data_IF_245694515289
#
_entry.id   IF_245694515289
#
_cell.length_a   1.000
_cell.length_b   1.000
_cell.length_c   1.000
_cell.angle_alpha   90.00
_cell.angle_beta   90.00
_cell.angle_gamma   90.00
#
_symmetry.space_group_name_H-M   'P 1'
#
loop_
_entity.id
_entity.type
_entity.pdbx_description
1 polymer ?
#
# COMPACT_ATOMS: atom_id res chain seq x y z
N UNK A 1 -14.96 -8.28 -4.36
CA UNK A 1 -15.11 -9.02 -3.05
C UNK A 1 -15.12 -7.49 -2.17
N UNK A 2 -14.58 -6.51 -2.22
CA UNK A 2 -15.04 -5.68 -1.48
C UNK A 2 -16.16 -4.17 -1.57
N UNK A 3 -17.00 -4.12 -2.48
CA UNK A 3 -17.81 -3.61 -2.88
C UNK A 3 -19.03 -3.70 -1.65
N UNK A 4 -19.40 -2.30 -1.61
CA UNK A 4 -20.95 -2.51 -0.23
C UNK A 4 -21.91 -3.41 -0.05
N UNK A 5 -22.30 -3.70 -1.64
CA UNK A 5 -23.05 -4.90 -1.53
C UNK A 5 -22.53 -6.59 -1.22
N UNK A 6 -21.82 -6.70 -1.33
CA UNK A 6 -21.14 -7.81 -0.64
C UNK A 6 -20.72 -8.16 0.68
N UNK A 7 -20.19 -6.46 1.07
CA UNK A 7 -20.07 -6.65 2.76
C UNK A 7 -21.71 -6.53 3.11
N UNK A 8 -22.33 -5.76 3.03
CA UNK A 8 -23.53 -6.43 3.73
C UNK A 8 -24.28 -7.50 3.52
N UNK A 9 -23.83 -8.63 2.61
CA UNK A 9 -24.43 -10.13 2.36
C UNK A 9 -23.49 -10.84 3.61
N UNK A 10 -22.34 -10.24 3.64
CA UNK A 10 -21.14 -11.43 3.88
C UNK A 10 -20.90 -11.04 5.67
N UNK A 11 -21.01 -9.67 5.77
CA UNK A 11 -20.54 -9.52 7.20
C UNK A 11 -18.74 -8.76 6.92
N UNK A 12 -18.75 -9.46 5.87
CA UNK A 12 -17.08 -9.09 5.52
C UNK A 12 -16.75 -7.84 5.17
N UNK A 13 -15.63 -6.72 5.49
CA UNK A 13 -15.28 -6.11 5.20
C UNK A 13 -13.78 -6.06 4.53
N UNK A 14 -13.70 -5.86 3.23
CA UNK A 14 -12.47 -6.09 2.32
C UNK A 14 -11.64 -4.35 2.49
N UNK A 15 -10.62 -4.45 2.80
CA UNK A 15 -9.40 -3.03 2.49
C UNK A 15 -8.26 -3.59 1.92
N UNK A 16 -7.41 -2.59 1.29
CA UNK A 16 -6.42 -3.00 0.79
C UNK A 16 -5.21 -1.97 1.48
N UNK A 17 -3.96 -2.49 1.90
CA UNK A 17 -3.23 -1.47 2.43
C UNK A 17 -2.13 -2.11 1.37
N UNK A 18 -1.23 -0.68 0.68
CA UNK A 18 -0.18 -0.59 0.15
C UNK A 18 1.30 -0.07 0.63
N UNK A 19 2.13 -0.73 0.98
CA UNK A 19 3.00 -0.77 2.27
C UNK A 19 4.35 -0.04 0.93
N UNK A 20 4.65 0.89 1.04
CA UNK A 20 6.25 1.35 0.41
C UNK A 20 7.27 0.68 0.83
N UNK A 21 8.19 0.62 0.43
CA UNK A 21 9.87 -0.30 1.24
C UNK A 21 9.65 -0.16 2.41
N UNK A 22 9.84 -1.38 2.79
CA UNK A 22 10.22 -1.42 4.42
C UNK A 22 11.13 -2.38 4.69
N UNK A 23 11.89 -2.37 6.01
CA UNK A 23 13.00 -2.80 6.54
C UNK A 23 12.57 -4.28 7.02
N UNK A 24 12.31 -5.15 6.11
CA UNK A 24 11.62 -6.94 6.14
C UNK A 24 12.66 -7.33 5.63
N UNK A 25 12.76 -8.86 5.93
CA UNK A 25 13.22 -10.16 5.46
C UNK A 25 13.02 -10.04 4.25
N UNK A 26 11.43 -9.62 3.06
CA UNK A 26 11.66 -9.16 2.24
C UNK A 26 12.41 -8.51 0.94
N UNK A 27 13.11 -7.97 1.62
CA UNK A 27 14.13 -7.24 1.26
C UNK A 27 15.60 -7.68 0.58
N UNK A 28 15.71 -9.26 1.64
CA UNK A 28 17.32 -9.96 1.74
C UNK A 28 17.31 -10.76 0.55
N UNK A 29 16.38 -10.79 -0.20
CA UNK A 29 16.09 -11.84 -1.48
C UNK A 29 16.75 -11.55 -3.15
N UNK A 30 17.85 -12.17 -3.65
CA UNK A 30 18.67 -11.89 -4.75
C UNK A 30 17.78 -11.01 -6.19
N UNK A 31 16.73 -11.12 -5.76
CA UNK A 31 15.54 -10.62 -6.90
C UNK A 31 15.94 -9.24 -7.27
N UNK A 32 16.26 -8.31 -6.18
CA UNK A 32 16.97 -6.77 -5.79
C UNK A 32 18.28 -6.77 -7.02
N UNK A 33 19.06 -7.59 -7.59
CA UNK A 33 20.30 -7.44 -8.40
C UNK A 33 19.81 -7.47 -9.94
N UNK A 34 18.58 -7.47 -9.85
CA UNK A 34 17.98 -7.31 -11.31
C UNK A 34 17.82 -5.85 -11.99
N UNK A 35 17.77 -4.91 -10.97
CA UNK A 35 17.42 -3.42 -10.71
C UNK A 35 18.42 -2.47 -11.74
N UNK A 36 17.83 -1.91 -12.83
CA UNK A 36 18.34 -1.14 -13.37
C UNK A 36 18.93 0.24 -13.06
N UNK A 37 19.72 1.04 -13.30
CA UNK A 37 19.96 2.46 -12.78
C UNK A 37 18.85 3.34 -12.41
N UNK A 38 17.78 3.26 -13.10
CA UNK A 38 16.63 4.00 -12.65
C UNK A 38 15.81 3.63 -11.37
N UNK A 39 16.13 2.39 -11.49
CA UNK A 39 15.38 1.94 -10.07
C UNK A 39 16.23 2.47 -8.77
N UNK A 40 17.44 2.27 -9.09
CA UNK A 40 18.52 2.43 -8.14
C UNK A 40 18.32 4.34 -7.92
N UNK A 41 17.83 5.14 -8.71
CA UNK A 41 18.14 5.92 -8.33
C UNK A 41 16.89 6.68 -7.55
N UNK A 42 15.68 5.83 -8.03
CA UNK A 42 14.67 6.13 -7.21
C UNK A 42 14.63 5.30 -5.95
N UNK A 43 15.35 4.39 -5.62
CA UNK A 43 15.23 4.03 -4.37
C UNK A 43 16.36 4.92 -3.28
N UNK A 44 16.78 5.54 -3.68
CA UNK A 44 17.96 6.66 -3.09
C UNK A 44 17.58 8.01 -3.01
N UNK A 45 16.75 8.62 -4.12
CA UNK A 45 16.07 10.01 -4.28
C UNK A 45 14.44 10.01 -3.14
N UNK A 46 13.79 9.10 -3.76
CA UNK A 46 12.50 8.87 -3.02
C UNK A 46 11.89 8.03 -2.43
N UNK A 47 12.64 7.32 -1.79
CA UNK A 47 12.09 6.16 -1.00
C UNK A 47 13.08 6.26 0.66
N UNK A 48 12.02 6.19 1.52
CA UNK A 48 12.29 6.00 2.71
C UNK A 48 12.01 4.72 3.05
N UNK A 49 13.53 4.04 3.50
CA UNK A 49 13.37 2.51 3.90
C UNK A 49 12.30 2.74 5.66
N UNK A 50 11.48 2.67 5.40
CA UNK A 50 10.33 2.51 6.84
C UNK A 50 10.46 0.94 7.39
N UNK A 51 9.81 1.42 8.67
CA UNK A 51 10.40 0.32 9.61
C UNK A 51 8.71 -0.43 9.76
N UNK A 52 9.07 -2.01 9.92
CA UNK A 52 7.71 -2.44 10.03
C UNK A 52 6.57 -2.16 11.09
N UNK A 53 7.34 -1.54 12.19
CA UNK A 53 6.59 -0.97 13.25
C UNK A 53 5.75 0.39 12.77
N UNK A 54 6.21 1.08 11.76
CA UNK A 54 5.29 2.00 11.40
C UNK A 54 4.48 1.40 10.16
N UNK A 55 4.61 0.61 9.29
CA UNK A 55 3.29 0.24 8.58
C UNK A 55 2.39 -1.02 9.55
N UNK A 56 2.86 -1.52 10.89
CA UNK A 56 1.91 -2.10 11.60
C UNK A 56 1.20 -1.05 12.41
N UNK A 57 1.62 -0.09 12.72
CA UNK A 57 0.59 1.45 13.18
C UNK A 57 -0.38 1.79 12.00
N UNK A 58 0.30 1.96 10.92
CA UNK A 58 -1.00 2.31 9.93
C UNK A 58 -1.63 0.97 9.71
N UNK A 59 -1.50 -0.09 9.59
CA UNK A 59 -2.63 -1.27 9.28
C UNK A 59 -3.50 -0.93 10.45
N UNK A 60 -3.33 -0.49 11.78
CA UNK A 60 -4.10 -0.46 13.05
C UNK A 60 -5.05 0.47 12.82
N UNK A 61 -4.29 1.90 12.25
CA UNK A 61 -5.04 3.25 12.34
C UNK A 61 -6.19 2.89 10.73
N UNK A 62 -5.80 2.30 9.64
CA UNK A 62 -6.97 2.22 8.66
C UNK A 62 -7.60 0.80 8.98
N UNK A 63 -7.33 -0.50 9.66
CA UNK A 63 -8.23 -0.63 10.27
C UNK A 63 -9.64 -0.23 10.75
N UNK A 64 -9.38 0.72 11.85
CA UNK A 64 -10.22 1.16 12.36
C UNK A 64 -11.15 2.63 11.70
N UNK A 65 -10.50 3.02 10.26
CA UNK A 65 -11.35 4.03 9.65
C UNK A 65 -11.44 3.60 8.44
N UNK A 66 -11.04 3.05 7.92
CA UNK A 66 -11.52 2.31 6.08
C UNK A 66 -13.03 1.76 5.74
N UNK A 67 -13.36 2.10 5.05
CA UNK A 67 -14.55 1.63 4.21
C UNK A 67 -14.03 0.71 3.85
N UNK A 68 -15.49 -0.53 3.49
CA UNK A 68 -15.06 -1.34 2.15
C UNK A 68 -14.83 -1.10 0.98
N UNK A 69 -14.04 -1.66 0.46
CA UNK A 69 -13.36 -1.56 -0.99
C UNK A 69 -12.29 -0.64 -1.04
N UNK A 70 -11.95 0.57 0.17
CA UNK A 70 -10.93 1.46 0.02
C UNK A 70 -9.72 0.81 -0.06
N UNK A 71 -8.27 1.69 -0.42
CA UNK A 71 -7.37 1.17 -1.02
C UNK A 71 -6.11 2.44 0.27
N UNK A 72 -5.25 1.87 0.35
CA UNK A 72 -4.84 2.72 1.42
C UNK A 72 -3.26 2.69 1.72
N UNK A 73 -2.07 4.36 1.28
CA UNK A 73 -0.85 3.88 1.13
C UNK A 73 -0.26 4.11 2.28
N UNK A 74 0.47 3.45 3.05
CA UNK A 74 1.75 3.77 4.02
C UNK A 74 3.11 3.46 3.62
N UNK A 75 3.53 5.09 2.99
CA UNK A 75 4.65 5.26 2.44
C UNK A 75 5.78 6.29 3.08
N UNK A 76 6.89 6.32 2.77
CA UNK A 76 8.45 6.98 3.41
C UNK A 76 8.03 7.62 4.96
N UNK A 77 7.28 6.45 6.21
CA UNK A 77 7.15 6.88 7.41
C UNK A 77 5.99 8.15 7.65
N UNK A 78 5.55 8.61 6.19
CA UNK A 78 4.35 9.70 5.83
C UNK A 78 3.02 9.32 6.81
N UNK A 79 1.79 10.06 7.54
CA UNK A 79 0.75 9.69 7.30
C UNK A 79 -0.19 8.80 6.28
N UNK A 80 -0.95 7.88 6.73
CA UNK A 80 -1.41 7.12 5.63
C UNK A 80 -2.65 8.02 4.86
N UNK A 81 -1.93 7.71 3.63
CA UNK A 81 -2.91 8.41 2.49
C UNK A 81 -4.26 7.26 1.57
N UNK A 82 -5.26 7.85 1.41
CA UNK A 82 -6.78 7.06 0.78
C UNK A 82 -6.06 7.40 -0.74
N UNK A 83 -6.29 6.28 -1.50
CA UNK A 83 -5.69 6.19 -2.67
C UNK A 83 -6.95 7.03 -3.67
N UNK A 84 -7.31 7.82 -4.22
CA UNK A 84 -8.38 8.69 -5.40
C UNK A 84 -8.20 7.64 -6.37
N UNK A 85 -9.14 6.68 -6.85
CA UNK A 85 -8.96 5.81 -8.15
C UNK A 85 -10.06 7.02 -8.95
N UNK A 86 -9.22 7.61 -9.89
CA UNK A 86 -10.16 8.15 -10.72
C UNK A 86 -10.04 7.17 -11.90
N UNK A 87 -11.35 6.64 -12.28
CA UNK A 87 -11.46 6.15 -13.34
C UNK A 87 -11.03 6.88 -14.77
N UNK A 88 -10.08 7.28 -15.60
CA UNK A 88 -10.23 7.48 -16.86
C UNK A 88 -10.77 6.72 -17.76
N UNK A 89 -12.37 7.25 -18.27
CA UNK A 89 -12.43 6.42 -19.29
C UNK A 89 -10.99 5.70 -20.67
N UNK A 90 -11.44 4.70 -20.26
CA UNK A 90 -10.79 4.04 -21.77
C UNK A 90 -11.64 3.46 -22.11
N UNK A 91 -11.66 4.83 -23.53
CA UNK A 91 -12.40 4.12 -24.93
C UNK A 91 -11.35 3.43 -25.69
N UNK A 92 -12.74 1.90 -25.83
CA UNK A 92 -12.48 0.77 -26.59
C UNK A 92 -11.32 1.01 -28.03
#
# INVERSE_FOLDING_TARGET
LGHPVNCEKSGVRVIALCPSFTDTTILTGKVWDYHNEGFQRVMKEEVVLQKPETVGEAAVEIFKLANTSEVWVAKNDEPIKLVQVTYEEVTP
#
